data_IF_065035064755
#
_entry.id   IF_065035064755
#
_cell.length_a   1.000
_cell.length_b   1.000
_cell.length_c   1.000
_cell.angle_alpha   90.00
_cell.angle_beta   90.00
_cell.angle_gamma   90.00
#
_symmetry.space_group_name_H-M   'P 1'
#
loop_
_entity.id
_entity.type
_entity.pdbx_description
1 polymer ?
#
# COMPACT_ATOMS: atom_id res chain seq x y z
N UNK A 1 10.16 27.02 -19.10
CA UNK A 1 9.92 26.31 -18.32
C UNK A 1 10.42 25.35 -17.15
N UNK A 2 11.40 24.36 -17.19
CA UNK A 2 12.31 23.65 -16.45
C UNK A 2 13.02 25.00 -15.39
N UNK A 3 13.85 25.62 -16.46
CA UNK A 3 14.90 26.77 -16.15
C UNK A 3 13.79 27.69 -14.65
N UNK A 4 12.68 28.50 -15.36
CA UNK A 4 12.05 29.45 -14.72
C UNK A 4 11.21 28.51 -13.11
N UNK A 5 11.35 26.85 -13.05
CA UNK A 5 10.73 26.21 -12.24
C UNK A 5 12.02 26.11 -11.28
N UNK A 6 13.40 26.35 -11.67
CA UNK A 6 14.50 25.87 -10.99
C UNK A 6 14.51 26.39 -8.98
N UNK A 7 14.15 27.84 -9.23
CA UNK A 7 13.98 27.91 -7.66
C UNK A 7 13.03 27.73 -6.66
N UNK A 8 11.90 27.37 -7.49
CA UNK A 8 10.55 26.80 -6.53
C UNK A 8 10.88 25.59 -6.60
N UNK A 9 11.61 24.60 -7.08
CA UNK A 9 12.13 23.15 -6.65
C UNK A 9 12.91 23.60 -5.85
N UNK A 10 13.64 23.86 -5.34
CA UNK A 10 15.08 24.19 -4.69
C UNK A 10 14.29 24.65 -3.23
N UNK A 11 13.32 25.36 -3.56
CA UNK A 11 12.75 25.79 -2.25
C UNK A 11 11.54 25.03 -1.57
N UNK A 12 10.94 24.20 -2.42
CA UNK A 12 10.22 22.80 -2.34
C UNK A 12 10.95 21.50 -1.64
N UNK A 13 11.99 21.55 -2.06
CA UNK A 13 13.05 20.89 -1.73
C UNK A 13 13.52 21.26 -0.16
N UNK A 14 14.24 22.06 0.04
CA UNK A 14 14.17 22.91 1.60
C UNK A 14 13.24 22.88 2.18
N UNK A 15 11.90 22.96 1.66
CA UNK A 15 10.94 22.67 2.75
C UNK A 15 10.55 21.69 3.49
N UNK A 16 10.66 20.39 2.41
CA UNK A 16 11.01 19.01 2.53
C UNK A 16 12.06 18.48 3.20
N UNK A 17 13.11 19.13 3.46
CA UNK A 17 14.15 18.87 4.37
C UNK A 17 13.74 18.33 6.02
N UNK A 18 14.00 17.23 6.45
CA UNK A 18 13.85 16.83 7.53
C UNK A 18 15.18 17.71 8.47
N UNK A 19 14.70 18.21 9.60
CA UNK A 19 15.64 19.26 10.59
C UNK A 19 15.40 18.11 11.68
N UNK A 20 17.10 17.53 12.04
CA UNK A 20 17.24 16.39 12.64
C UNK A 20 17.86 17.06 14.43
N UNK A 21 18.01 18.33 14.00
CA UNK A 21 18.52 18.91 15.27
C UNK A 21 17.43 20.25 16.08
N UNK A 22 16.36 19.65 15.63
CA UNK A 22 15.06 20.67 16.32
C UNK A 22 15.44 20.52 17.62
N UNK A 23 15.68 21.80 18.81
CA UNK A 23 15.74 21.82 20.13
C UNK A 23 14.32 21.40 21.08
N UNK A 24 14.00 20.06 20.76
CA UNK A 24 12.90 19.41 20.87
C UNK A 24 13.24 19.21 22.99
N UNK A 25 12.91 19.23 23.88
CA UNK A 25 13.28 18.87 25.52
C UNK A 25 11.82 17.77 25.49
N UNK A 26 11.71 17.04 24.99
CA UNK A 26 10.69 15.72 25.06
C UNK A 26 11.12 14.98 25.21
N UNK A 27 10.66 13.88 26.35
CA UNK A 27 11.03 12.77 26.19
C UNK A 27 10.07 11.62 25.86
N UNK A 28 10.78 10.16 25.15
CA UNK A 28 9.60 9.34 24.98
C UNK A 28 8.51 9.06 25.53
N UNK A 29 9.06 9.22 26.88
CA UNK A 29 7.97 8.46 27.74
C UNK A 29 6.44 9.41 27.90
N UNK A 30 7.46 10.94 27.49
CA UNK A 30 6.35 12.28 27.77
C UNK A 30 5.29 11.96 26.25
N UNK A 31 5.72 11.36 26.14
CA UNK A 31 4.46 11.48 24.53
C UNK A 31 4.09 9.91 24.14
N UNK A 32 3.62 9.29 25.32
CA UNK A 32 2.68 8.08 25.66
C UNK A 32 1.67 8.19 25.56
N UNK A 33 0.61 7.80 24.41
CA UNK A 33 -0.72 8.23 24.83
C UNK A 33 -1.47 7.75 26.23
N UNK A 34 -1.98 8.50 26.42
CA UNK A 34 -2.90 8.38 27.60
C UNK A 34 -4.38 8.47 27.91
N UNK A 35 -4.47 8.02 26.48
CA UNK A 35 -6.23 8.43 26.70
C UNK A 35 -6.82 9.82 26.65
N UNK A 36 -8.03 10.27 26.94
CA UNK A 36 -8.59 11.73 26.48
C UNK A 36 -9.21 12.16 27.81
N UNK A 37 -9.96 12.88 28.39
CA UNK A 37 -11.27 13.15 29.16
C UNK A 37 -12.17 13.41 28.64
N UNK A 38 -13.01 12.24 28.48
CA UNK A 38 -14.52 12.10 27.70
C UNK A 38 -15.41 13.30 28.52
N UNK A 39 -15.43 13.93 29.42
CA UNK A 39 -15.98 14.86 30.01
C UNK A 39 -16.10 16.03 29.75
N UNK A 40 -15.24 16.65 29.05
CA UNK A 40 -14.07 17.65 28.22
C UNK A 40 -14.30 17.64 26.70
N UNK A 41 -14.26 16.33 26.29
CA UNK A 41 -14.36 16.12 24.22
C UNK A 41 -15.46 15.77 24.13
N UNK A 42 -16.38 14.97 24.94
CA UNK A 42 -17.44 14.86 24.30
C UNK A 42 -18.64 15.95 24.11
N UNK A 43 -18.81 17.09 24.80
CA UNK A 43 -19.52 18.38 24.36
C UNK A 43 -18.85 19.32 23.21
N UNK A 44 -17.42 18.86 22.98
CA UNK A 44 -17.21 19.53 22.08
C UNK A 44 -16.95 18.87 20.56
N UNK A 45 -16.95 17.85 20.66
CA UNK A 45 -18.01 16.89 19.52
C UNK A 45 -18.98 16.93 19.24
N UNK A 46 -20.10 16.62 20.24
CA UNK A 46 -21.61 17.64 20.06
C UNK A 46 -21.97 18.75 19.26
N UNK A 47 -20.99 19.82 19.82
CA UNK A 47 -21.20 21.14 19.63
C UNK A 47 -20.73 20.90 17.82
N UNK A 48 -19.44 20.46 17.55
CA UNK A 48 -18.77 19.79 16.03
C UNK A 48 -19.94 19.20 15.38
N UNK A 49 -20.66 18.17 15.83
CA UNK A 49 -21.67 17.24 15.40
C UNK A 49 -20.90 16.29 14.52
N UNK A 50 -19.63 15.56 15.29
CA UNK A 50 -18.84 14.85 15.38
C UNK A 50 -19.45 13.26 15.63
N UNK A 51 -21.01 12.95 15.06
CA UNK A 51 -21.75 12.02 15.75
C UNK A 51 -21.08 10.64 15.54
N UNK A 52 -19.88 10.09 14.43
CA UNK A 52 -19.36 9.03 13.96
C UNK A 52 -18.17 8.53 15.47
N UNK A 53 -17.42 10.15 15.93
CA UNK A 53 -16.62 9.84 16.46
C UNK A 53 -17.55 9.51 17.97
N UNK A 54 -18.17 10.38 18.89
CA UNK A 54 -19.35 10.34 19.56
C UNK A 54 -19.47 8.73 19.69
N UNK A 55 -19.49 8.12 18.57
CA UNK A 55 -20.55 6.52 18.52
C UNK A 55 -19.35 5.56 18.49
N UNK A 56 -17.96 5.90 18.84
CA UNK A 56 -16.88 5.06 18.74
C UNK A 56 -15.96 5.81 19.73
N UNK A 57 -16.67 6.80 20.46
CA UNK A 57 -15.52 7.43 21.31
C UNK A 57 -14.87 6.62 22.74
N UNK A 58 -15.48 5.31 23.18
CA UNK A 58 -14.95 4.21 23.95
C UNK A 58 -14.37 3.56 23.57
N UNK A 59 -14.07 3.53 22.03
CA UNK A 59 -13.00 2.40 21.05
C UNK A 59 -11.64 3.19 20.83
N UNK A 60 -12.20 4.48 20.88
CA UNK A 60 -10.93 5.63 20.64
C UNK A 60 -9.87 5.77 22.00
N UNK A 61 -11.01 6.01 23.46
CA UNK A 61 -10.31 5.79 24.40
C UNK A 61 -9.12 4.62 24.79
N UNK A 62 -9.58 3.71 24.49
CA UNK A 62 -9.28 2.60 24.44
C UNK A 62 -7.64 2.20 23.74
N UNK A 63 -7.85 2.87 22.66
CA UNK A 63 -6.80 2.90 21.24
C UNK A 63 -5.48 3.60 21.86
N UNK A 64 -6.18 4.91 22.44
CA UNK A 64 -5.04 6.04 23.11
C UNK A 64 -4.69 5.81 24.06
N UNK A 65 -4.89 4.61 24.76
CA UNK A 65 -4.27 3.84 26.38
C UNK A 65 -5.37 4.36 27.55
N UNK A 66 -6.36 4.99 27.03
CA UNK A 66 -7.37 5.60 28.53
C UNK A 66 -8.58 4.47 28.79
N UNK A 67 -8.43 4.10 29.98
CA UNK A 67 -9.23 3.36 30.78
C UNK A 67 -10.84 3.82 31.05
N UNK A 68 -11.74 3.23 30.65
CA UNK A 68 -13.03 3.09 30.27
C UNK A 68 -13.39 3.01 31.88
N UNK A 69 -14.04 4.00 32.64
CA UNK A 69 -15.02 4.11 33.61
C UNK A 69 -15.94 3.69 33.86
N UNK A 70 -16.65 2.98 34.84
CA UNK A 70 -18.14 2.20 34.58
C UNK A 70 -19.42 2.91 34.34
N UNK A 71 -19.26 4.64 34.72
CA UNK A 71 -19.94 5.81 34.99
C UNK A 71 -20.14 6.12 33.14
N UNK A 72 -19.28 5.56 32.13
CA UNK A 72 -19.58 6.20 30.48
C UNK A 72 -20.39 5.16 30.45
N UNK A 73 -21.03 3.93 30.75
CA UNK A 73 -22.06 3.11 30.36
C UNK A 73 -23.62 3.45 30.15
N UNK A 74 -23.57 4.52 31.06
CA UNK A 74 -25.15 4.60 31.24
C UNK A 74 -25.94 5.59 29.62
N UNK A 75 -24.86 6.10 29.20
CA UNK A 75 -24.97 7.70 27.89
C UNK A 75 -25.26 7.13 26.78
N UNK A 76 -25.04 5.48 26.74
CA UNK A 76 -25.13 4.80 25.16
C UNK A 76 -26.24 3.46 25.07
N UNK A 77 -27.02 3.86 25.68
CA UNK A 77 -28.28 2.40 25.87
C UNK A 77 -29.25 3.11 25.65
N UNK A 78 -29.94 3.64 24.75
CA UNK A 78 -30.90 3.80 23.59
C UNK A 78 -31.45 3.83 22.43
N UNK A 79 -30.85 2.93 21.67
CA UNK A 79 -31.15 2.36 20.34
C UNK A 79 -30.87 1.43 19.40
N UNK A 80 -31.46 0.20 19.38
CA UNK A 80 -31.45 -0.58 18.53
C UNK A 80 -30.24 -1.49 17.94
N UNK A 81 -29.78 -2.67 18.26
CA UNK A 81 -29.05 -3.24 17.42
C UNK A 81 -29.35 -3.65 16.23
N UNK A 82 -28.77 -3.19 14.93
CA UNK A 82 -28.50 -3.22 13.76
C UNK A 82 -27.76 -3.04 13.45
N UNK A 83 -27.28 -4.29 12.71
CA UNK A 83 -26.22 -4.47 11.67
C UNK A 83 -24.88 -3.72 11.41
N UNK A 84 -23.56 -3.38 12.31
CA UNK A 84 -22.47 -2.23 11.68
C UNK A 84 -21.75 -3.24 10.69
N UNK A 85 -22.42 -3.40 9.42
CA UNK A 85 -21.50 -3.18 8.71
C UNK A 85 -20.47 -2.15 8.20
N UNK A 86 -19.24 -3.06 8.70
CA UNK A 86 -17.76 -2.06 8.07
C UNK A 86 -17.94 -1.25 6.60
N UNK A 87 -18.64 -0.31 6.62
CA UNK A 87 -18.36 0.66 5.78
C UNK A 87 -17.26 1.11 5.47
N UNK A 88 -15.74 0.16 4.65
CA UNK A 88 -14.67 0.37 4.86
C UNK A 88 -14.94 1.43 3.44
N UNK A 89 -13.53 2.56 3.45
CA UNK A 89 -13.04 3.65 2.54
C UNK A 89 -13.77 2.94 0.76
N UNK A 90 -13.61 1.88 0.70
CA UNK A 90 -14.02 0.84 -0.79
C UNK A 90 -15.27 1.52 -1.11
N UNK A 91 -16.28 1.15 0.01
CA UNK A 91 -17.52 1.06 -0.42
C UNK A 91 -18.29 2.59 -1.19
N UNK A 92 -17.21 3.74 -0.76
CA UNK A 92 -17.61 4.59 -1.70
C UNK A 92 -17.16 4.73 -3.07
N UNK A 93 -15.81 4.14 -3.66
CA UNK A 93 -15.86 3.61 -5.19
C UNK A 93 -16.77 2.73 -5.65
N UNK A 94 -17.26 1.69 -5.01
CA UNK A 94 -18.31 0.87 -5.63
C UNK A 94 -19.85 1.79 -6.18
N UNK A 95 -19.74 2.66 -5.67
CA UNK A 95 -21.34 3.76 -5.98
C UNK A 95 -20.51 4.53 -7.04
N UNK A 96 -19.84 4.73 -7.42
CA UNK A 96 -19.34 5.65 -8.60
C UNK A 96 -19.50 4.83 -9.90
N UNK A 97 -18.72 3.56 -9.15
CA UNK A 97 -18.81 2.67 -10.47
C UNK A 97 -20.15 1.82 -11.15
N UNK A 98 -21.04 2.34 -10.96
CA UNK A 98 -22.29 2.13 -11.02
C UNK A 98 -22.99 2.81 -12.31
N UNK A 99 -22.72 4.32 -12.14
CA UNK A 99 -22.94 5.34 -12.74
C UNK A 99 -22.70 5.33 -14.09
N UNK A 100 -21.76 4.89 -14.17
CA UNK A 100 -20.33 4.72 -15.60
C UNK A 100 -21.11 3.28 -16.49
N UNK A 101 -21.86 1.71 -16.01
CA UNK A 101 -22.05 1.37 -16.65
C UNK A 101 -23.03 1.87 -18.17
N UNK A 102 -23.20 2.92 -18.48
CA UNK A 102 -23.72 3.20 -19.48
C UNK A 102 -23.10 3.77 -21.15
N UNK A 103 -21.95 3.58 -21.02
CA UNK A 103 -21.18 3.58 -22.16
C UNK A 103 -20.24 2.69 -22.40
N UNK A 104 -20.79 1.27 -22.32
CA UNK A 104 -20.07 0.16 -23.02
C UNK A 104 -20.48 -0.15 -24.33
N UNK A 105 -19.52 0.51 -25.13
CA UNK A 105 -19.37 -0.41 -26.85
C UNK A 105 -18.10 -0.17 -27.36
N UNK A 106 -17.32 -1.04 -27.51
CA UNK A 106 -15.81 -1.56 -27.98
C UNK A 106 -14.69 -1.84 -27.06
N UNK A 107 -14.52 -2.88 -26.48
CA UNK A 107 -13.68 -3.67 -26.09
C UNK A 107 -13.39 -4.76 -26.95
N UNK A 108 -12.63 -4.74 -28.08
CA UNK A 108 -12.26 -5.77 -28.81
C UNK A 108 -12.18 -7.15 -27.89
N UNK A 109 -12.15 -7.95 -28.32
CA UNK A 109 -12.17 -9.77 -27.59
C UNK A 109 -10.65 -9.44 -26.79
N UNK A 110 -11.03 -9.37 -25.91
CA UNK A 110 -9.83 -9.23 -24.65
C UNK A 110 -9.17 -10.72 -24.78
N UNK A 111 -8.14 -10.99 -25.31
CA UNK A 111 -7.50 -12.18 -25.33
C UNK A 111 -7.29 -12.53 -23.76
N UNK A 112 -8.03 -13.78 -23.19
CA UNK A 112 -8.02 -14.02 -22.08
C UNK A 112 -6.26 -14.10 -21.49
N UNK A 113 -6.22 -13.50 -20.48
CA UNK A 113 -4.65 -13.70 -19.44
C UNK A 113 -4.26 -14.81 -19.48
N UNK A 114 -2.98 -15.50 -19.89
CA UNK A 114 -2.51 -16.34 -19.71
C UNK A 114 -1.39 -16.63 -18.60
N UNK A 115 -1.33 -16.24 -17.07
CA UNK A 115 -0.02 -16.16 -16.41
C UNK A 115 0.37 -17.39 -16.12
N UNK A 116 2.19 -17.27 -15.79
CA UNK A 116 3.10 -18.10 -16.13
C UNK A 116 2.99 -18.46 -14.61
N UNK A 117 2.81 -19.41 -13.83
CA UNK A 117 3.01 -19.90 -12.60
C UNK A 117 4.13 -20.44 -12.33
N UNK A 118 5.16 -19.81 -11.66
CA UNK A 118 6.43 -19.58 -11.54
C UNK A 118 6.62 -20.57 -9.99
N UNK A 119 6.53 -22.36 -10.07
CA UNK A 119 5.97 -22.96 -9.23
C UNK A 119 7.09 -24.02 -8.95
N UNK A 120 8.54 -23.80 -9.53
CA UNK A 120 9.78 -24.58 -9.63
C UNK A 120 10.74 -23.39 -9.69
N UNK A 121 11.84 -24.13 -9.67
CA UNK A 121 13.65 -23.59 -9.84
C UNK A 121 13.88 -23.49 -11.35
N UNK A 122 13.13 -24.11 -11.95
CA UNK A 122 13.61 -24.22 -13.63
C UNK A 122 12.59 -23.23 -14.19
N UNK A 123 11.73 -22.98 -13.81
CA UNK A 123 11.05 -21.74 -14.53
C UNK A 123 11.12 -20.88 -13.58
N UNK A 124 11.81 -20.33 -12.42
CA UNK A 124 12.48 -19.33 -11.70
C UNK A 124 13.54 -18.78 -12.86
N UNK A 125 14.02 -20.17 -12.99
CA UNK A 125 15.18 -19.64 -13.81
C UNK A 125 15.52 -18.94 -14.90
N UNK A 126 14.54 -19.60 -15.44
CA UNK A 126 14.19 -19.41 -17.12
C UNK A 126 13.36 -17.78 -17.46
N UNK A 127 12.58 -17.07 -16.21
CA UNK A 127 11.68 -15.93 -15.73
C UNK A 127 13.23 -15.24 -15.80
N UNK A 128 13.68 -15.18 -15.19
CA UNK A 128 15.30 -14.58 -14.41
C UNK A 128 16.00 -14.13 -15.63
N UNK A 129 16.31 -15.44 -17.22
CA UNK A 129 16.95 -14.89 -17.99
C UNK A 129 16.63 -14.26 -18.80
N UNK A 130 15.19 -14.61 -18.80
CA UNK A 130 14.27 -13.40 -19.64
C UNK A 130 14.37 -11.76 -19.06
N UNK A 131 13.72 -12.11 -17.46
CA UNK A 131 13.89 -10.52 -17.32
C UNK A 131 14.78 -9.57 -17.03
N UNK A 132 16.47 -10.40 -17.33
CA UNK A 132 17.62 -10.04 -17.38
C UNK A 132 17.76 -9.09 -19.07
N UNK A 133 16.99 -9.33 -20.11
CA UNK A 133 17.12 -8.94 -21.22
C UNK A 133 16.30 -7.51 -21.25
N UNK A 134 15.49 -7.20 -20.07
CA UNK A 134 13.85 -6.27 -20.55
C UNK A 134 15.03 -5.06 -19.38
N UNK A 135 15.33 -4.36 -20.41
CA UNK A 135 16.15 -2.81 -20.53
C UNK A 135 15.64 -1.47 -21.01
N UNK A 136 14.69 -1.97 -21.85
CA UNK A 136 14.10 -0.48 -22.37
C UNK A 136 13.50 0.48 -21.23
N UNK A 137 13.63 1.56 -21.05
CA UNK A 137 13.26 1.94 -20.32
C UNK A 137 11.52 2.57 -20.26
N UNK A 138 11.28 2.47 -21.88
CA UNK A 138 9.96 3.22 -22.58
C UNK A 138 8.91 1.97 -22.47
N UNK A 139 9.58 0.60 -22.02
CA UNK A 139 8.78 -0.63 -21.97
C UNK A 139 9.36 -1.31 -20.23
N UNK A 140 9.34 -0.53 -19.22
CA UNK A 140 9.83 -0.83 -18.24
C UNK A 140 8.65 -2.48 -17.54
N UNK A 141 8.96 -2.84 -17.05
CA UNK A 141 8.37 -4.17 -16.40
C UNK A 141 7.67 -3.59 -15.31
N UNK A 142 6.30 -4.19 -15.00
CA UNK A 142 5.37 -4.18 -14.11
C UNK A 142 5.68 -5.01 -12.67
N UNK A 143 5.80 -4.74 -11.75
CA UNK A 143 6.01 -5.39 -11.03
C UNK A 143 4.65 -4.85 -9.67
N UNK A 144 4.80 -6.34 -9.06
CA UNK A 144 3.51 -5.74 -7.78
C UNK A 144 3.84 -7.09 -6.49
N UNK A 145 3.38 -6.90 -5.34
CA UNK A 145 3.83 -7.61 -4.37
C UNK A 145 2.10 -7.96 -3.90
N UNK A 146 2.24 -9.35 -3.57
CA UNK A 146 0.88 -9.88 -2.33
C UNK A 146 1.44 -9.98 -1.04
N UNK A 147 0.50 -9.70 -0.39
CA UNK A 147 1.06 -9.43 0.77
C UNK A 147 0.04 -9.82 2.16
N UNK A 148 0.53 -10.35 2.90
CA UNK A 148 -0.68 -11.10 4.09
C UNK A 148 -1.59 -9.55 4.89
N UNK A 149 -0.80 -8.52 4.57
CA UNK A 149 -1.32 -7.59 5.24
C UNK A 149 -1.48 -6.28 4.18
N UNK A 150 -2.50 -4.74 4.40
CA UNK A 150 -2.08 -3.86 4.54
C UNK A 150 -1.46 -2.96 4.84
N UNK A 151 -0.63 -3.26 5.78
CA UNK A 151 0.30 -2.39 6.70
C UNK A 151 1.87 -3.08 6.92
N UNK A 152 2.46 -2.30 6.05
CA UNK A 152 3.82 -2.66 5.08
C UNK A 152 4.78 -3.23 6.16
N UNK A 153 4.53 -2.76 7.01
CA UNK A 153 5.45 -3.08 8.24
C UNK A 153 4.86 -4.40 8.75
N UNK A 154 3.68 -4.63 9.02
CA UNK A 154 3.19 -6.21 9.14
C UNK A 154 3.39 -7.02 8.37
N UNK A 155 3.88 -7.12 6.88
CA UNK A 155 3.32 -7.27 6.05
C UNK A 155 4.39 -8.64 5.57
N UNK A 156 3.49 -10.39 5.16
CA UNK A 156 4.72 -11.02 5.05
C UNK A 156 4.56 -11.36 4.07
N UNK A 157 4.96 -11.03 2.78
CA UNK A 157 5.29 -11.36 1.20
C UNK A 157 4.76 -12.54 0.76
N UNK A 158 3.79 -12.81 0.43
CA UNK A 158 3.20 -14.04 -0.46
C UNK A 158 3.57 -14.30 -1.64
N UNK A 159 3.76 -13.60 -2.04
CA UNK A 159 3.62 -13.50 -3.73
C UNK A 159 4.13 -12.55 -4.71
N UNK A 160 5.01 -12.43 -5.18
CA UNK A 160 5.50 -11.27 -6.98
C UNK A 160 4.95 -11.48 -7.94
N UNK A 161 4.24 -10.75 -8.32
CA UNK A 161 3.93 -10.65 -9.53
C UNK A 161 4.69 -9.81 -10.85
N UNK A 162 4.65 -10.08 -12.35
CA UNK A 162 5.37 -9.29 -13.00
C UNK A 162 4.93 -9.68 -14.08
N UNK A 163 5.06 -8.06 -14.96
CA UNK A 163 4.59 -8.17 -16.95
C UNK A 163 5.99 -7.42 -17.39
N UNK A 164 6.15 -8.17 -18.65
CA UNK A 164 7.20 -7.59 -19.32
C UNK A 164 6.84 -7.20 -20.92
N UNK A 165 5.30 -7.42 -21.16
CA UNK A 165 5.10 -7.37 -22.32
C UNK A 165 3.30 -7.11 -22.69
N UNK A 166 2.82 -7.22 -23.82
CA UNK A 166 1.29 -7.09 -23.76
C UNK A 166 1.02 -8.04 -24.57
N UNK A 167 1.52 -9.30 -24.73
CA UNK A 167 0.30 -10.19 -24.91
C UNK A 167 -0.17 -11.28 -23.60
N UNK A 168 -0.64 -11.84 -23.78
CA UNK A 168 -1.99 -12.51 -22.61
C UNK A 168 -0.67 -13.73 -21.41
N UNK A 169 0.53 -14.20 -22.29
CA UNK A 169 1.06 -14.86 -21.53
C UNK A 169 2.67 -13.93 -21.15
N UNK A 170 3.34 -12.57 -21.78
CA UNK A 170 4.26 -12.11 -21.23
C UNK A 170 3.94 -11.18 -19.38
N UNK A 171 3.20 -12.45 -18.89
CA UNK A 171 2.46 -12.33 -17.38
C UNK A 171 2.89 -13.32 -16.55
N UNK A 172 3.87 -13.06 -15.30
CA UNK A 172 4.31 -14.21 -14.63
C UNK A 172 3.77 -14.04 -12.88
N UNK A 173 3.76 -15.02 -12.08
CA UNK A 173 3.54 -15.21 -10.80
C UNK A 173 4.42 -16.46 -10.37
N UNK A 174 4.71 -15.79 -8.67
CA UNK A 174 5.65 -16.40 -8.17
C UNK A 174 5.56 -16.86 -7.02
N UNK A 175 4.78 -18.00 -6.37
CA UNK A 175 4.09 -17.92 -5.26
C UNK A 175 5.22 -17.69 -3.93
N UNK A 176 5.09 -17.50 -2.91
CA UNK A 176 6.42 -18.17 -1.91
C UNK A 176 5.59 -18.07 -0.50
N UNK A 177 4.31 -17.62 -0.22
CA UNK A 177 3.60 -17.57 1.00
C UNK A 177 2.53 -18.39 0.97
N UNK A 178 1.70 -18.77 -0.22
CA UNK A 178 -0.17 -19.76 -0.37
C UNK A 178 -0.02 -20.41 0.65
N UNK A 179 -1.52 -20.23 1.66
CA UNK A 179 -1.89 -21.91 2.03
C UNK A 179 -2.12 -22.85 1.14
N UNK A 180 -2.52 -22.75 -0.35
CA UNK A 180 -2.76 -23.68 -0.86
C UNK A 180 -1.70 -23.81 -2.01
N UNK A 181 -1.54 -25.15 -2.73
CA UNK A 181 -0.77 -24.60 -4.18
C UNK A 181 0.63 -25.05 -3.53
N UNK A 182 1.33 -25.46 -4.76
CA UNK A 182 2.96 -25.36 -4.75
C UNK A 182 3.67 -23.68 -4.55
N UNK A 183 4.47 -23.40 -3.16
CA UNK A 183 5.47 -22.54 -3.23
C UNK A 183 6.57 -22.39 -3.62
N UNK A 184 7.26 -21.68 -4.19
CA UNK A 184 8.96 -21.41 -4.18
C UNK A 184 9.27 -21.07 -3.06
N UNK A 185 10.96 -21.53 -2.27
CA UNK A 185 11.25 -21.07 -0.98
C UNK A 185 11.22 -19.52 -1.02
N UNK A 186 11.08 -18.97 -0.17
CA UNK A 186 11.23 -17.09 -0.52
C UNK A 186 12.65 -16.67 -0.23
N UNK A 187 13.51 -17.39 0.67
CA UNK A 187 14.72 -16.85 0.13
C UNK A 187 15.31 -17.43 -1.26
N UNK A 188 15.40 -18.14 -1.61
CA UNK A 188 15.52 -18.67 -3.14
C UNK A 188 15.34 -17.68 -4.33
N UNK A 189 13.86 -17.45 -4.41
CA UNK A 189 12.95 -15.65 -5.04
C UNK A 189 13.68 -15.02 -4.84
N UNK A 190 14.05 -14.39 -3.61
CA UNK A 190 14.12 -13.35 -3.35
C UNK A 190 16.02 -12.97 -3.30
N UNK A 191 17.09 -13.76 -3.30
CA UNK A 191 18.12 -14.02 -4.11
C UNK A 191 18.55 -14.11 -5.76
N UNK A 192 17.40 -15.01 -6.21
CA UNK A 192 17.84 -15.38 -7.47
C UNK A 192 17.13 -13.65 -8.66
N UNK A 193 16.51 -13.12 -7.87
CA UNK A 193 15.30 -11.73 -8.10
C UNK A 193 16.43 -10.43 -7.32
N UNK A 194 17.33 -10.77 -6.91
CA UNK A 194 17.92 -9.54 -6.20
C UNK A 194 18.93 -8.48 -7.45
N UNK A 195 19.26 -9.52 -8.00
CA UNK A 195 20.29 -8.59 -9.11
C UNK A 195 19.53 -7.96 -10.28
N UNK A 196 17.81 -8.03 -9.99
CA UNK A 196 17.52 -7.24 -11.25
C UNK A 196 16.81 -6.10 -10.56
N UNK A 197 16.03 -6.55 -9.17
CA UNK A 197 14.99 -5.53 -8.60
C UNK A 197 15.93 -4.43 -7.92
N UNK A 198 17.21 -4.87 -7.53
CA UNK A 198 18.36 -3.65 -6.62
C UNK A 198 19.26 -2.96 -7.78
N UNK A 199 18.78 -3.02 -8.99
CA UNK A 199 19.88 -2.49 -10.25
C UNK A 199 18.46 -1.49 -11.09
N UNK A 200 19.60 -0.17 -11.23
CA UNK A 200 19.01 0.57 -12.31
C UNK A 200 18.78 0.40 -13.76
N UNK A 201 19.75 -0.48 -14.24
CA UNK A 201 19.61 -1.45 -15.44
C UNK A 201 18.39 -1.51 -16.17
N UNK A 202 17.48 -2.39 -14.92
CA UNK A 202 16.44 -2.62 -15.31
C UNK A 202 14.68 -1.80 -15.13
N UNK A 203 14.28 -1.47 -15.72
CA UNK A 203 13.30 -0.18 -15.17
C UNK A 203 11.84 -1.55 -15.10
N UNK A 204 11.38 -0.71 -13.99
CA UNK A 204 10.19 -1.01 -13.08
C UNK A 204 9.22 -0.11 -13.27
N UNK A 205 7.96 -0.60 -13.56
CA UNK A 205 6.90 0.48 -13.22
C UNK A 205 5.69 -0.51 -11.69
N UNK A 206 5.08 0.30 -11.45
CA UNK A 206 4.47 -0.27 -10.35
C UNK A 206 3.38 0.92 -10.15
N UNK A 207 2.30 -0.13 -9.38
CA UNK A 207 1.56 1.13 -8.37
C UNK A 207 1.50 0.95 -6.70
N UNK A 208 1.66 2.51 -6.33
CA UNK A 208 1.98 3.06 -5.18
C UNK A 208 3.78 2.16 -5.15
N UNK A 209 4.23 2.54 -5.56
CA UNK A 209 5.66 1.97 -5.25
C UNK A 209 6.10 1.82 -4.17
N UNK A 210 6.00 2.95 -3.41
CA UNK A 210 6.34 3.47 -1.98
C UNK A 210 6.08 1.83 -0.70
N UNK A 211 4.92 1.28 -0.98
CA UNK A 211 4.21 -0.01 -0.40
C UNK A 211 5.23 -0.83 -0.72
N UNK A 212 5.38 -1.10 -2.00
CA UNK A 212 6.48 -2.39 -2.89
C UNK A 212 7.58 -2.26 -2.15
N UNK A 213 8.59 -0.80 -2.11
CA UNK A 213 9.07 -1.25 -1.52
C UNK A 213 9.79 -0.95 -0.11
N UNK A 214 8.67 -0.97 0.89
CA UNK A 214 9.17 -1.16 2.63
C UNK A 214 9.06 -2.26 2.39
N UNK A 215 7.75 -3.05 1.43
CA UNK A 215 7.99 -4.86 1.34
C UNK A 215 9.18 -5.31 1.45
N UNK A 216 9.80 -5.43 0.27
CA UNK A 216 10.72 -5.63 -0.56
C UNK A 216 12.31 -5.52 0.76
N UNK A 217 12.15 -4.20 1.72
CA UNK A 217 13.11 -3.84 2.10
C UNK A 217 12.93 -4.37 3.33
N UNK A 218 12.05 -4.57 3.79
CA UNK A 218 11.91 -5.84 5.34
C UNK A 218 12.62 -7.20 4.85
N UNK A 219 12.06 -7.59 3.23
CA UNK A 219 13.01 -8.88 3.30
C UNK A 219 14.65 -8.61 2.90
N UNK A 220 15.18 -7.64 2.99
CA UNK A 220 16.56 -7.04 2.90
C UNK A 220 16.76 -6.68 1.26
N UNK A 221 15.89 -6.41 0.15
CA UNK A 221 16.20 -6.06 -0.81
C UNK A 221 15.83 -4.42 -0.97
N UNK A 222 17.07 -3.56 -1.50
CA UNK A 222 16.74 -2.64 -1.70
C UNK A 222 16.04 -2.01 -3.53
N UNK A 223 14.98 -2.24 -3.31
CA UNK A 223 13.93 -1.96 -4.99
C UNK A 223 14.75 -0.77 -5.17
N UNK A 224 15.27 -0.48 -6.91
CA UNK A 224 16.01 0.27 -7.41
C UNK A 224 15.43 0.54 -9.01
N UNK A 225 15.58 1.09 -9.41
CA UNK A 225 15.37 1.74 -10.94
C UNK A 225 13.84 1.80 -11.49
N UNK A 226 13.06 2.57 -10.68
CA UNK A 226 11.83 2.65 -11.10
C UNK A 226 11.42 3.97 -11.20
N UNK A 227 11.10 3.69 -12.46
CA UNK A 227 10.76 4.25 -13.47
C UNK A 227 10.05 5.59 -13.88
N UNK A 228 8.57 4.64 -13.36
CA UNK A 228 7.06 4.88 -13.44
C UNK A 228 5.88 4.49 -12.04
N UNK A 229 5.58 5.40 -11.41
CA UNK A 229 4.08 4.80 -10.19
C UNK A 229 2.73 5.22 -11.14
N UNK A 230 2.24 3.96 -11.19
CA UNK A 230 0.79 5.17 -11.76
C UNK A 230 0.08 5.37 -10.87
N UNK A 231 -0.13 4.82 -9.43
CA UNK A 231 -0.96 5.78 -8.85
C UNK A 231 -0.16 7.56 -8.87
N UNK A 232 1.00 7.76 -8.71
CA UNK A 232 1.13 9.15 -8.77
C UNK A 232 1.20 9.88 -10.17
N UNK A 233 0.96 8.78 -11.21
CA UNK A 233 0.89 9.87 -12.39
C UNK A 233 -0.95 9.61 -12.78
N UNK A 234 -1.96 9.31 -11.81
CA UNK A 234 -3.21 9.56 -11.76
C UNK A 234 -2.99 10.96 -10.83
N UNK A 235 -2.22 11.31 -10.25
CA UNK A 235 -2.36 13.20 -9.21
C UNK A 235 -1.97 13.89 -10.24
N UNK A 236 -1.43 13.73 -11.45
CA UNK A 236 -0.76 14.29 -12.22
C UNK A 236 -1.23 15.07 -13.22
#
# INVERSE_FOLDING_TARGET
KLEEGKEDAEHSRYLAQLIFNVPIDISIEECKLQGFDLKNLTPVLEKLELHKFLRQINKLQQQFGGSITTETKTIVSTKSEEEITQLSLFDSIEKQSKIEQKEEKVFEESSEIQPQIIDSESKLNALITLLKTQKNLSNPVAWDTETSSLEPQDAELVGIGCCWGNKPDEIAYIPTGHIEGNNLDKKLVLNALRPILESDLYPKTLQNAKFDRLVFSHQGIKLAGIVFDTMLASYV
#
